data_IF_718234633934
#
_entry.id   IF_718234633934
#
_cell.length_a   1.000
_cell.length_b   1.000
_cell.length_c   1.000
_cell.angle_alpha   90.00
_cell.angle_beta   90.00
_cell.angle_gamma   90.00
#
_symmetry.space_group_name_H-M   'P 1'
#
loop_
_entity.id
_entity.type
_entity.pdbx_description
1 polymer ?
#
# COMPACT_ATOMS: atom_id res chain seq x y z
N UNK A 1 42.89 28.99 22.51
CA UNK A 1 42.91 28.04 22.07
C UNK A 1 41.57 26.83 22.30
N UNK A 2 40.28 27.11 22.16
CA UNK A 2 39.29 26.24 21.68
C UNK A 2 38.74 25.66 20.93
N UNK A 3 39.00 24.65 20.85
CA UNK A 3 38.56 23.89 19.23
C UNK A 3 37.17 23.89 19.42
N UNK A 4 36.14 24.28 18.47
CA UNK A 4 35.04 24.34 18.19
C UNK A 4 35.28 22.99 17.22
N UNK A 5 35.22 21.79 17.72
CA UNK A 5 34.83 20.18 17.13
C UNK A 5 33.05 20.77 16.68
N UNK A 6 33.28 20.98 15.52
CA UNK A 6 32.05 21.16 14.56
C UNK A 6 31.36 19.47 14.35
N UNK A 7 30.56 19.09 15.22
CA UNK A 7 29.85 18.05 15.51
C UNK A 7 29.49 18.13 13.25
N UNK A 8 29.69 16.86 12.65
CA UNK A 8 28.79 16.84 11.43
C UNK A 8 27.81 16.64 11.47
N UNK A 9 27.05 17.22 11.15
CA UNK A 9 25.42 16.69 10.73
C UNK A 9 25.67 15.38 9.51
N UNK A 10 25.20 14.09 10.48
CA UNK A 10 25.13 13.46 9.46
C UNK A 10 23.79 13.93 8.07
N UNK A 11 24.48 13.22 7.20
CA UNK A 11 23.51 13.98 6.09
C UNK A 11 22.51 12.91 6.18
N UNK A 12 20.92 14.08 6.49
CA UNK A 12 19.67 12.39 6.61
C UNK A 12 19.51 12.61 4.93
N UNK A 13 19.67 10.91 5.42
CA UNK A 13 19.23 9.96 3.89
C UNK A 13 17.83 10.74 4.00
N UNK A 14 17.04 11.08 2.66
CA UNK A 14 16.17 11.38 2.79
C UNK A 14 14.88 9.72 2.82
N UNK A 15 14.21 9.67 3.32
CA UNK A 15 13.85 8.53 3.86
C UNK A 15 12.93 8.11 2.34
N UNK A 16 12.50 6.54 1.95
CA UNK A 16 12.44 6.06 1.11
C UNK A 16 11.20 4.93 1.10
N UNK A 17 10.61 4.94 -0.23
CA UNK A 17 9.62 4.00 0.30
C UNK A 17 9.85 2.97 -1.43
N UNK A 18 9.18 2.02 -0.60
CA UNK A 18 9.61 0.54 -1.61
C UNK A 18 8.27 0.54 -2.37
N UNK A 19 8.45 -0.41 -3.59
CA UNK A 19 7.02 -0.91 -4.38
C UNK A 19 7.68 -2.16 -4.88
N UNK A 20 6.92 -3.17 -4.68
CA UNK A 20 7.18 -4.38 -5.71
C UNK A 20 5.77 -4.76 -6.41
N UNK A 21 5.86 -5.07 -8.07
CA UNK A 21 5.10 -5.63 -8.34
C UNK A 21 5.24 -7.23 -8.63
N UNK A 22 4.74 -8.29 -8.09
CA UNK A 22 4.56 -9.47 -7.67
C UNK A 22 3.50 -10.18 -9.14
N UNK A 23 2.51 -9.44 -9.75
CA UNK A 23 1.50 -10.32 -10.27
C UNK A 23 2.59 -10.59 -11.80
N UNK A 24 3.16 -10.43 -12.20
CA UNK A 24 4.06 -10.69 -13.71
C UNK A 24 4.14 -12.48 -13.11
N UNK A 25 5.07 -12.44 -11.83
CA UNK A 25 5.51 -13.65 -11.03
C UNK A 25 4.94 -14.84 -10.82
N UNK A 26 3.30 -13.90 -10.54
CA UNK A 26 2.10 -14.91 -9.59
C UNK A 26 1.57 -15.46 -11.84
N UNK A 27 1.50 -14.19 -12.70
CA UNK A 27 0.67 -15.18 -13.45
C UNK A 27 1.53 -15.71 -14.78
N UNK A 28 3.10 -15.33 -14.47
CA UNK A 28 3.81 -16.34 -15.63
C UNK A 28 4.45 -17.61 -15.28
N UNK A 29 4.02 -18.19 -14.32
CA UNK A 29 4.49 -19.31 -13.64
C UNK A 29 3.63 -20.33 -13.41
N UNK A 30 3.98 -21.98 -13.36
CA UNK A 30 3.59 -22.99 -13.31
C UNK A 30 2.08 -23.14 -12.42
N UNK A 31 3.15 -23.11 -11.15
CA UNK A 31 3.04 -23.15 -9.39
C UNK A 31 2.73 -21.72 -8.24
N UNK A 32 1.95 -21.73 -7.70
CA UNK A 32 2.35 -20.77 -6.92
C UNK A 32 3.64 -20.82 -6.09
N UNK A 33 3.81 -21.73 -5.44
CA UNK A 33 5.90 -21.35 -5.05
C UNK A 33 6.79 -21.30 -6.24
N UNK A 34 6.87 -21.85 -7.37
CA UNK A 34 7.59 -21.24 -8.16
C UNK A 34 7.63 -19.83 -8.07
N UNK A 35 6.36 -19.36 -8.37
CA UNK A 35 5.59 -17.67 -8.67
C UNK A 35 6.98 -16.90 -7.70
N UNK A 36 6.14 -17.68 -6.45
CA UNK A 36 7.23 -16.97 -4.83
C UNK A 36 8.77 -17.70 -4.83
N UNK A 37 9.16 -18.78 -5.31
CA UNK A 37 10.53 -18.54 -5.46
C UNK A 37 11.40 -17.75 -6.10
N UNK A 38 10.59 -17.17 -7.26
CA UNK A 38 11.13 -16.28 -8.28
C UNK A 38 11.78 -14.94 -7.27
N UNK A 39 11.26 -14.27 -6.31
CA UNK A 39 11.37 -13.40 -5.30
C UNK A 39 12.49 -13.85 -4.15
N UNK A 40 13.06 -14.76 -4.06
CA UNK A 40 13.94 -15.01 -3.06
C UNK A 40 15.00 -14.36 -2.87
N UNK A 41 15.57 -13.49 -3.61
CA UNK A 41 16.93 -12.69 -3.66
C UNK A 41 16.21 -11.35 -3.36
N UNK A 42 15.01 -11.09 -3.09
CA UNK A 42 14.97 -10.09 -2.80
C UNK A 42 14.85 -9.58 -1.15
N UNK A 43 13.96 -10.70 -0.69
CA UNK A 43 13.48 -9.80 0.69
C UNK A 43 14.49 -9.61 1.94
N UNK A 44 15.49 -10.70 2.12
CA UNK A 44 16.98 -10.00 2.94
C UNK A 44 17.38 -9.33 2.21
N UNK A 45 17.96 -8.92 1.58
CA UNK A 45 18.70 -7.55 0.90
C UNK A 45 17.58 -6.56 0.96
N UNK A 46 16.51 -6.36 0.61
CA UNK A 46 15.62 -5.36 0.58
C UNK A 46 15.46 -4.89 1.84
N UNK A 47 14.88 -6.12 2.85
CA UNK A 47 15.34 -5.64 4.76
C UNK A 47 16.15 -4.76 4.92
N UNK A 48 17.49 -5.00 4.69
CA UNK A 48 18.84 -5.11 5.15
C UNK A 48 19.01 -3.18 4.58
N UNK A 49 18.99 -3.10 3.46
CA UNK A 49 18.55 -1.85 2.84
C UNK A 49 17.62 -1.01 3.44
N UNK A 50 16.31 -1.35 3.87
CA UNK A 50 15.09 -0.30 3.92
C UNK A 50 15.78 -0.09 5.63
N UNK A 51 15.29 1.52 6.09
CA UNK A 51 15.47 2.00 7.47
C UNK A 51 14.16 1.35 8.14
N UNK A 52 14.22 1.73 9.60
CA UNK A 52 12.95 1.78 10.17
C UNK A 52 11.66 2.14 9.64
N UNK A 53 11.80 3.74 9.80
CA UNK A 53 10.95 4.62 9.29
C UNK A 53 10.17 4.17 7.89
N UNK A 54 10.82 3.61 6.80
CA UNK A 54 10.54 3.23 5.55
C UNK A 54 9.55 2.02 5.47
N UNK A 55 8.73 2.64 4.13
CA UNK A 55 7.54 1.14 4.20
C UNK A 55 7.57 0.18 2.72
N UNK A 56 7.43 -0.73 2.70
CA UNK A 56 7.41 -1.62 1.31
C UNK A 56 5.59 -1.71 1.20
N UNK A 57 5.43 -1.78 -0.05
CA UNK A 57 4.16 -2.30 -0.66
C UNK A 57 4.36 -3.13 -1.65
N UNK A 58 3.38 -3.86 -1.84
CA UNK A 58 3.60 -5.17 -2.47
C UNK A 58 2.06 -5.68 -3.56
N UNK A 59 2.37 -5.26 -4.52
CA UNK A 59 1.20 -5.99 -5.44
C UNK A 59 1.21 -7.36 -5.87
N UNK A 60 0.02 -7.77 -5.33
CA UNK A 60 0.01 -9.28 -6.01
C UNK A 60 -1.71 -9.20 -6.54
N UNK A 61 -1.88 -10.24 -7.47
CA UNK A 61 -3.30 -10.71 -7.53
C UNK A 61 -3.43 -12.16 -7.27
N UNK A 62 -4.38 -12.59 -6.46
CA UNK A 62 -5.20 -14.06 -6.36
C UNK A 62 -5.54 -14.31 -7.48
N UNK A 63 -5.48 -15.90 -7.94
CA UNK A 63 -5.39 -16.42 -9.70
C UNK A 63 -6.52 -17.88 -9.00
N UNK A 64 -7.29 -17.82 -10.37
CA UNK A 64 -7.84 -19.13 -10.28
C UNK A 64 -7.40 -19.89 -11.64
N UNK A 65 -7.01 -20.68 -11.38
CA UNK A 65 -6.07 -21.67 -12.75
C UNK A 65 -6.45 -23.03 -11.99
N UNK A 66 -7.16 -23.86 -13.16
CA UNK A 66 -7.30 -25.12 -13.29
C UNK A 66 -8.03 -25.99 -11.85
N UNK A 67 -9.25 -24.77 -11.88
CA UNK A 67 -10.07 -25.12 -10.76
C UNK A 67 -9.54 -25.09 -9.60
N UNK A 68 -8.31 -24.09 -9.16
CA UNK A 68 -7.99 -24.15 -7.63
C UNK A 68 -8.07 -22.38 -7.92
N UNK A 69 -8.31 -21.73 -6.71
CA UNK A 69 -7.70 -20.82 -6.20
C UNK A 69 -6.67 -20.72 -5.38
N UNK A 70 -5.67 -19.81 -6.32
CA UNK A 70 -4.40 -19.43 -5.46
C UNK A 70 -4.12 -17.87 -5.16
N UNK A 71 -4.42 -18.25 -3.56
CA UNK A 71 -4.26 -17.32 -2.11
C UNK A 71 -2.74 -16.62 -2.36
N UNK A 72 -2.81 -15.64 -3.47
CA UNK A 72 -0.93 -15.53 -3.54
C UNK A 72 -0.62 -14.72 -3.28
N UNK A 73 -1.74 -13.48 -2.49
CA UNK A 73 -1.05 -12.62 -1.28
C UNK A 73 -1.11 -12.63 0.06
N UNK A 74 -1.74 -13.74 0.44
CA UNK A 74 -1.28 -14.59 2.06
C UNK A 74 0.00 -15.36 1.31
N UNK A 75 -0.21 -16.15 0.73
CA UNK A 75 1.00 -16.79 0.33
C UNK A 75 2.45 -16.25 0.43
N UNK A 76 2.48 -14.87 -0.39
CA UNK A 76 3.41 -14.07 -0.53
C UNK A 76 3.77 -13.55 0.53
N UNK A 77 2.57 -13.11 1.55
CA UNK A 77 2.62 -12.42 2.73
C UNK A 77 3.74 -13.39 3.88
N UNK A 78 3.03 -14.42 3.83
CA UNK A 78 3.64 -15.76 4.86
C UNK A 78 5.67 -15.78 4.23
N UNK A 79 5.10 -16.06 3.39
CA UNK A 79 6.73 -16.14 2.56
C UNK A 79 8.06 -14.87 2.56
N UNK A 80 7.65 -14.12 3.03
CA UNK A 80 7.95 -12.59 2.52
C UNK A 80 8.67 -12.75 4.36
N UNK A 81 7.76 -13.12 5.15
CA UNK A 81 8.27 -13.16 6.33
C UNK A 81 8.62 -13.99 7.10
N UNK A 82 8.69 -15.34 6.19
CA UNK A 82 9.37 -16.67 6.67
C UNK A 82 11.47 -15.86 5.98
N UNK A 83 11.33 -15.26 4.83
CA UNK A 83 12.66 -14.71 4.17
C UNK A 83 13.61 -13.68 5.23
N UNK A 84 12.41 -12.74 5.93
CA UNK A 84 12.61 -11.45 6.51
C UNK A 84 11.84 -11.09 7.49
N UNK A 85 12.21 -10.55 8.46
CA UNK A 85 11.79 -9.84 9.62
C UNK A 85 10.68 -8.53 9.20
N UNK A 86 9.91 -8.91 7.97
CA UNK A 86 8.96 -7.72 7.78
C UNK A 86 7.98 -7.99 9.00
N UNK A 87 7.36 -7.16 8.97
CA UNK A 87 5.85 -6.97 10.15
C UNK A 87 4.76 -6.53 9.53
N UNK A 88 3.50 -7.14 8.45
CA UNK A 88 2.88 -7.13 7.97
C UNK A 88 1.23 -6.05 8.83
N UNK A 89 1.79 -4.89 7.96
CA UNK A 89 0.74 -3.69 8.78
C UNK A 89 -0.84 -3.74 8.22
N UNK A 90 -1.02 -4.16 7.14
CA UNK A 90 -2.10 -4.10 6.38
C UNK A 90 -2.41 -5.15 5.30
N UNK A 91 -3.41 -5.36 4.77
CA UNK A 91 -4.01 -5.78 3.46
C UNK A 91 -5.03 -5.47 2.92
N UNK A 92 -4.87 -4.62 1.67
CA UNK A 92 -5.88 -3.88 1.01
C UNK A 92 -6.06 -4.45 -0.14
N UNK A 93 -7.18 -4.59 -0.37
CA UNK A 93 -8.21 -5.20 -1.39
C UNK A 93 -8.38 -4.24 -2.31
N UNK A 94 -8.15 -4.04 -3.90
CA UNK A 94 -8.47 -3.73 -5.08
C UNK A 94 -9.16 -4.01 -5.97
N UNK A 95 -10.32 -3.91 -6.61
CA UNK A 95 -10.89 -4.87 -7.43
C UNK A 95 -10.22 -4.44 -9.01
N UNK A 96 -9.96 -4.98 -10.00
CA UNK A 96 -9.11 -4.93 -11.14
C UNK A 96 -9.97 -5.32 -12.27
N UNK A 97 -10.88 -5.59 -12.44
CA UNK A 97 -12.08 -5.85 -13.33
C UNK A 97 -12.30 -4.59 -13.95
N UNK A 98 -11.87 -4.42 -14.62
CA UNK A 98 -13.06 -3.24 -15.85
C UNK A 98 -14.39 -4.19 -16.42
N UNK A 99 -15.08 -2.88 -16.45
CA UNK A 99 -16.64 -3.85 -17.02
C UNK A 99 -16.87 -3.91 -18.37
N UNK A 100 -15.78 -3.88 -18.87
CA UNK A 100 -15.56 -4.78 -20.45
C UNK A 100 -15.34 -6.18 -20.56
N UNK A 101 -15.00 -6.48 -19.57
CA UNK A 101 -15.18 -8.31 -19.53
C UNK A 101 -16.26 -8.85 -18.97
N UNK A 102 -16.95 -9.12 -20.31
CA UNK A 102 -17.92 -10.17 -20.46
C UNK A 102 -17.61 -11.20 -20.46
N UNK A 103 -16.79 -11.84 -19.32
CA UNK A 103 -16.19 -13.25 -18.97
C UNK A 103 -17.09 -14.33 -18.30
N UNK A 104 -17.41 -15.36 -18.80
CA UNK A 104 -18.41 -16.12 -18.07
C UNK A 104 -18.08 -17.33 -16.79
N UNK A 105 -17.07 -17.12 -16.83
CA UNK A 105 -16.19 -17.88 -15.70
C UNK A 105 -15.57 -16.97 -14.46
N UNK A 106 -15.70 -17.29 -13.76
CA UNK A 106 -15.45 -17.28 -11.98
C UNK A 106 -13.76 -16.57 -12.24
N UNK A 107 -13.10 -15.22 -12.94
CA UNK A 107 -12.39 -14.83 -12.68
C UNK A 107 -12.24 -13.50 -11.43
N UNK A 108 -10.40 -13.62 -10.99
CA UNK A 108 -10.29 -13.00 -10.18
C UNK A 108 -10.43 -11.41 -9.97
N UNK A 109 -11.78 -11.13 -9.61
CA UNK A 109 -11.75 -9.65 -9.67
C UNK A 109 -11.42 -8.51 -8.47
N UNK A 110 -9.93 -9.15 -7.60
CA UNK A 110 -9.84 -8.23 -7.10
C UNK A 110 -7.73 -8.71 -7.02
N UNK A 111 -7.17 -7.10 -6.65
CA UNK A 111 -5.54 -7.51 -6.44
C UNK A 111 -5.67 -7.11 -4.60
N UNK A 112 -4.65 -7.25 -4.16
CA UNK A 112 -4.23 -7.37 -3.03
C UNK A 112 -2.83 -6.51 -3.03
N UNK A 113 -2.79 -5.35 -2.40
CA UNK A 113 -1.89 -4.76 -1.84
C UNK A 113 -1.46 -5.11 -0.53
N UNK A 114 -0.27 -5.21 -0.38
CA UNK A 114 0.31 -5.75 0.72
C UNK A 114 1.10 -4.86 1.67
N UNK A 115 1.03 -4.37 3.09
CA UNK A 115 1.54 -2.89 3.36
C UNK A 115 2.58 -3.49 4.68
N UNK A 116 3.82 -3.73 4.25
CA UNK A 116 5.07 -4.27 5.10
C UNK A 116 5.90 -2.84 5.78
N UNK A 117 6.47 -3.23 6.82
CA UNK A 117 7.59 -2.18 7.61
C UNK A 117 8.54 -3.41 8.29
N UNK A 118 9.42 -2.20 8.91
CA UNK A 118 10.42 -2.86 9.61
C UNK A 118 9.73 -2.95 10.93
N UNK A 119 9.30 -1.64 11.44
CA UNK A 119 8.92 -1.44 12.69
C UNK A 119 7.98 -0.73 13.24
N UNK A 120 7.10 -1.32 13.74
CA UNK A 120 5.41 -1.10 13.66
C UNK A 120 5.55 0.45 14.96
N UNK A 121 6.30 0.35 15.44
CA UNK A 121 6.47 1.86 15.81
C UNK A 121 6.92 3.26 15.41
N UNK A 122 7.77 2.83 14.58
CA UNK A 122 8.31 3.81 13.99
C UNK A 122 8.55 3.93 12.02
N UNK A 123 7.46 3.94 11.59
CA UNK A 123 7.10 3.97 10.09
C UNK A 123 6.73 4.94 9.90
N UNK A 124 6.65 5.41 8.27
CA UNK A 124 5.66 6.69 8.08
C UNK A 124 4.20 6.49 7.48
N UNK A 125 3.36 6.97 8.18
CA UNK A 125 1.93 6.57 7.24
C UNK A 125 1.51 7.68 7.85
N UNK A 126 1.24 8.90 6.46
CA UNK A 126 0.64 10.33 6.08
C UNK A 126 -1.27 9.87 5.84
N UNK A 127 -1.35 9.15 6.91
CA UNK A 127 -3.61 9.05 6.57
C UNK A 127 -4.37 9.96 5.83
N UNK A 128 -4.13 11.29 6.69
CA UNK A 128 -4.61 12.57 6.15
C UNK A 128 -4.88 12.96 4.85
N UNK A 129 -3.56 12.26 3.84
CA UNK A 129 -3.72 12.99 2.69
C UNK A 129 -4.41 11.45 1.37
N UNK A 130 -5.05 10.66 2.09
CA UNK A 130 -6.01 9.49 1.50
C UNK A 130 -7.23 9.71 2.29
N UNK A 131 -8.08 10.25 3.12
CA UNK A 131 -9.14 10.18 3.74
C UNK A 131 -10.08 10.27 2.48
N UNK A 132 -11.14 9.95 2.92
CA UNK A 132 -12.25 10.03 1.52
C UNK A 132 -13.45 10.75 2.44
N UNK A 133 -13.98 11.64 1.46
CA UNK A 133 -15.58 12.43 2.25
C UNK A 133 -16.21 11.51 3.33
N UNK A 134 -17.05 12.12 4.11
CA UNK A 134 -18.14 11.54 4.69
C UNK A 134 -18.70 11.04 4.30
N UNK A 135 -19.33 9.57 4.15
CA UNK A 135 -20.52 9.42 3.27
C UNK A 135 -21.81 9.54 3.66
N UNK A 136 -22.08 10.02 5.52
CA UNK A 136 -22.98 9.98 6.13
C UNK A 136 -23.01 11.43 7.09
N UNK A 137 -22.26 12.31 6.55
CA UNK A 137 -22.15 13.59 7.09
C UNK A 137 -23.77 14.04 6.68
N UNK A 138 -24.38 14.97 7.37
CA UNK A 138 -25.90 15.43 7.17
C UNK A 138 -26.97 14.14 6.43
N UNK A 139 -26.80 12.82 6.37
CA UNK A 139 -27.48 11.84 5.89
C UNK A 139 -27.84 10.58 7.01
N UNK A 140 -27.73 10.87 8.80
CA UNK A 140 -27.21 10.09 9.38
C UNK A 140 -28.30 8.96 9.84
N UNK A 141 -28.69 8.12 10.81
CA UNK A 141 -28.82 7.55 11.15
C UNK A 141 -29.36 8.61 12.59
N UNK A 142 -30.59 9.62 12.66
CA UNK A 142 -30.82 9.87 13.92
C UNK A 142 -31.02 11.23 13.78
N UNK A 143 -31.16 11.56 12.83
CA UNK A 143 -30.22 13.28 12.42
C UNK A 143 -29.29 14.07 12.36
N UNK A 144 -29.19 15.18 12.37
CA UNK A 144 -27.93 16.25 12.33
C UNK A 144 -27.52 15.88 13.28
N UNK A 145 -26.10 14.94 13.61
CA UNK A 145 -25.54 14.79 15.02
C UNK A 145 -24.45 15.73 15.10
N UNK A 146 -23.69 16.85 15.37
CA UNK A 146 -22.31 17.52 15.55
C UNK A 146 -21.51 16.81 16.23
N UNK A 147 -21.85 16.06 17.25
CA UNK A 147 -21.48 15.49 18.53
C UNK A 147 -21.62 14.04 18.48
N UNK A 148 -20.55 13.64 18.37
CA UNK A 148 -20.63 12.33 19.33
C UNK A 148 -19.49 11.55 20.21
N UNK A 149 -20.54 10.63 20.90
CA UNK A 149 -19.87 10.34 22.79
C UNK A 149 -18.36 8.86 22.06
N UNK A 150 -17.45 9.55 22.28
CA UNK A 150 -15.95 8.37 21.81
C UNK A 150 -16.54 7.30 22.61
N UNK A 151 -16.79 6.40 21.68
CA UNK A 151 -16.35 4.55 22.34
C UNK A 151 -15.53 4.03 23.52
N UNK A 152 -14.31 5.23 23.49
CA UNK A 152 -12.88 4.67 24.39
C UNK A 152 -12.66 5.93 25.24
N UNK A 153 -13.58 7.26 24.75
CA UNK A 153 -13.17 7.81 25.91
C UNK A 153 -14.06 9.01 26.65
N UNK A 154 -14.83 9.05 27.70
CA UNK A 154 -15.75 10.45 28.31
C UNK A 154 -15.62 11.65 27.86
N UNK A 155 -15.22 11.91 26.65
CA UNK A 155 -15.37 13.31 26.37
C UNK A 155 -16.09 13.79 24.81
N UNK A 156 -15.94 14.59 24.58
CA UNK A 156 -16.97 15.26 23.32
C UNK A 156 -16.03 15.48 22.63
N UNK A 157 -16.32 14.63 21.21
CA UNK A 157 -14.98 14.57 20.02
C UNK A 157 -16.08 14.82 18.86
N UNK A 158 -15.23 16.28 18.00
CA UNK A 158 -16.22 15.97 16.94
C UNK A 158 -16.15 14.66 16.15
N UNK A 159 -17.44 14.33 15.77
CA UNK A 159 -18.00 13.20 15.18
C UNK A 159 -17.43 12.93 13.91
N UNK A 160 -17.20 13.70 12.77
CA UNK A 160 -16.04 13.91 11.69
C UNK A 160 -14.97 15.15 11.95
N UNK A 161 -13.99 14.41 11.14
CA UNK A 161 -12.72 15.33 11.09
C UNK A 161 -13.02 15.84 9.76
N UNK A 162 -12.98 17.00 9.73
CA UNK A 162 -13.45 18.18 8.69
C UNK A 162 -12.50 17.44 7.42
N UNK A 163 -11.53 16.80 7.24
CA UNK A 163 -10.40 15.92 6.09
C UNK A 163 -10.71 14.60 5.75
N UNK A 164 -12.12 14.55 6.10
CA UNK A 164 -12.63 12.66 5.81
C UNK A 164 -12.78 11.89 6.82
N UNK A 165 -13.30 10.48 6.52
CA UNK A 165 -13.06 9.49 6.82
C UNK A 165 -11.50 8.38 6.31
N UNK A 166 -11.80 7.64 7.33
CA UNK A 166 -10.16 6.43 7.09
C UNK A 166 -11.17 5.68 6.02
N UNK A 167 -9.89 5.44 4.77
CA UNK A 167 -10.32 4.79 3.49
C UNK A 167 -10.57 3.62 3.79
N UNK A 168 -10.19 2.77 5.19
CA UNK A 168 -10.07 1.64 5.42
C UNK A 168 -9.46 0.47 4.45
N UNK A 169 -9.16 -0.63 4.27
CA UNK A 169 -8.75 -1.69 3.55
C UNK A 169 -9.39 -2.27 2.60
N UNK A 170 -10.50 -1.52 2.24
CA UNK A 170 -11.40 -1.81 1.15
C UNK A 170 -11.72 -0.77 0.26
N UNK A 171 -10.49 -0.32 -0.97
CA UNK A 171 -10.91 0.75 -1.64
C UNK A 171 -11.90 0.82 -2.85
N UNK A 172 -12.90 1.35 -2.68
CA UNK A 172 -13.88 1.56 -3.22
C UNK A 172 -14.50 3.29 -3.28
N UNK A 173 -15.04 3.33 -4.30
CA UNK A 173 -16.12 4.78 -4.45
C UNK A 173 -17.12 4.63 -3.74
N UNK A 174 -17.58 5.52 -3.34
CA UNK A 174 -19.03 5.56 -2.74
C UNK A 174 -19.93 6.31 -3.13
N UNK A 175 -21.20 6.48 -3.93
CA UNK A 175 -21.81 7.44 -3.93
C UNK A 175 -22.97 7.88 -3.31
N UNK A 176 -23.42 8.64 -2.98
CA UNK A 176 -24.83 8.83 -2.52
C UNK A 176 -24.89 10.57 -2.49
N UNK A 177 -25.07 11.29 -3.94
CA UNK A 177 -25.23 11.93 -3.89
C UNK A 177 -26.87 12.38 -4.48
N UNK A 178 -27.24 11.03 -5.03
CA UNK A 178 -28.88 11.08 -5.42
C UNK A 178 -29.69 11.35 -4.13
N UNK A 179 -29.70 10.09 -3.56
CA UNK A 179 -30.73 9.99 -2.45
C UNK A 179 -30.16 10.56 -1.02
N UNK A 180 -30.90 11.55 -0.63
CA UNK A 180 -31.84 12.19 0.73
C UNK A 180 -31.68 10.67 1.63
N UNK A 181 -31.75 9.37 1.80
CA UNK A 181 -32.06 8.79 2.54
C UNK A 181 -30.50 7.73 3.31
N UNK A 182 -30.92 6.80 3.86
CA UNK A 182 -29.82 5.87 3.94
C UNK A 182 -29.36 5.04 3.06
N UNK A 183 -29.69 4.77 1.96
CA UNK A 183 -28.96 4.05 0.90
C UNK A 183 -27.99 4.31 0.57
N UNK A 184 -26.85 3.41 0.24
CA UNK A 184 -25.60 3.97 -0.69
C UNK A 184 -26.29 3.72 -2.14
N UNK A 185 -26.08 4.87 -3.10
CA UNK A 185 -26.90 5.07 -4.32
C UNK A 185 -25.62 3.66 -4.98
N UNK A 186 -24.52 4.14 -5.34
CA UNK A 186 -23.64 3.56 -5.80
C UNK A 186 -22.13 2.91 -5.12
N UNK A 187 -21.48 1.91 -5.40
CA UNK A 187 -20.18 1.64 -5.00
C UNK A 187 -19.21 1.21 -6.12
N UNK A 188 -18.62 2.08 -6.45
CA UNK A 188 -17.78 2.12 -7.88
C UNK A 188 -16.18 1.20 -7.29
N UNK A 189 -15.17 0.35 -8.12
CA UNK A 189 -14.28 0.32 -7.93
C UNK A 189 -13.43 1.04 -8.55
N UNK A 190 -12.25 1.80 -6.94
CA UNK A 190 -11.56 2.73 -7.66
C UNK A 190 -10.56 2.12 -8.90
N UNK A 191 -9.75 2.89 -9.69
CA UNK A 191 -8.91 2.96 -10.70
C UNK A 191 -7.77 2.72 -10.17
N UNK A 192 -6.87 1.38 -10.71
CA UNK A 192 -5.80 0.57 -10.11
C UNK A 192 -4.50 1.97 -9.83
N UNK A 193 -4.39 2.95 -10.86
CA UNK A 193 -3.22 4.26 -10.82
C UNK A 193 -3.70 5.48 -9.21
N UNK A 194 -5.08 5.19 -8.98
CA UNK A 194 -5.83 5.82 -7.79
C UNK A 194 -5.52 5.37 -6.72
N UNK A 195 -5.23 3.70 -6.58
CA UNK A 195 -4.83 2.78 -5.33
C UNK A 195 -3.39 2.98 -5.18
N UNK A 196 -2.63 3.46 -6.01
CA UNK A 196 -1.28 3.72 -6.20
C UNK A 196 -0.89 4.87 -5.87
N UNK A 197 -1.47 5.68 -6.11
CA UNK A 197 -1.60 6.87 -5.95
C UNK A 197 -1.60 7.28 -4.05
N UNK A 198 -2.76 6.60 -3.70
CA UNK A 198 -2.75 6.32 -1.99
C UNK A 198 -1.74 6.11 -1.48
N UNK A 199 -1.18 4.22 -2.00
CA UNK A 199 0.50 4.08 -1.51
C UNK A 199 1.25 4.96 -1.58
N UNK A 200 1.54 5.58 -2.31
CA UNK A 200 2.54 6.60 -2.41
C UNK A 200 2.46 7.61 -1.55
N UNK A 201 1.21 8.19 -1.25
CA UNK A 201 1.01 9.49 -0.73
C UNK A 201 0.80 9.24 1.33
N UNK A 202 0.36 7.88 1.24
CA UNK A 202 0.44 7.23 2.77
C UNK A 202 1.98 7.00 3.41
N UNK A 203 2.45 6.56 2.07
CA UNK A 203 3.87 5.78 2.14
C UNK A 203 5.01 7.00 1.90
N UNK A 204 4.58 7.76 1.78
CA UNK A 204 6.26 8.54 1.37
C UNK A 204 5.72 10.25 1.59
N UNK A 205 6.76 11.36 1.56
CA UNK A 205 5.93 12.34 0.98
C UNK A 205 6.99 12.90 -0.31
N UNK A 206 6.13 14.21 -0.71
CA UNK A 206 7.10 14.78 -1.65
C UNK A 206 8.24 14.81 -1.86
N UNK A 207 8.84 14.65 -3.14
CA UNK A 207 10.56 14.78 -3.52
C UNK A 207 11.49 13.49 -2.62
N UNK A 208 10.83 12.22 -1.90
CA UNK A 208 11.39 11.14 -1.44
C UNK A 208 11.32 10.38 -2.75
N UNK A 209 12.41 9.30 -2.39
CA UNK A 209 12.65 7.94 -3.24
C UNK A 209 12.04 7.12 -3.30
N UNK A 210 10.90 6.71 -4.32
CA UNK A 210 10.22 5.38 -4.48
C UNK A 210 11.22 4.39 -5.14
N UNK A 211 11.40 3.46 -4.52
CA UNK A 211 12.37 2.26 -5.20
C UNK A 211 11.22 1.26 -6.10
N UNK A 212 11.38 1.07 -7.49
CA UNK A 212 10.59 0.00 -7.81
C UNK A 212 11.31 -1.50 -7.84
N UNK A 213 10.19 -2.35 -7.90
CA UNK A 213 11.19 -3.69 -8.61
C UNK A 213 9.98 -4.36 -9.17
N UNK A 214 10.22 -4.46 -10.30
CA UNK A 214 9.45 -5.21 -11.09
C UNK A 214 7.94 -4.82 -11.21
N UNK A 215 7.75 -3.17 -11.15
CA UNK A 215 6.96 -2.18 -11.54
C UNK A 215 7.42 -0.72 -11.80
N UNK A 216 7.90 -0.97 -13.10
CA UNK A 216 8.62 0.13 -14.22
C UNK A 216 7.67 0.52 -14.68
N UNK A 217 6.29 0.47 -15.14
CA UNK A 217 5.13 0.91 -15.29
C UNK A 217 4.26 2.33 -13.79
N UNK A 218 5.23 1.82 -13.15
CA UNK A 218 4.75 3.05 -12.45
C UNK A 218 5.48 3.90 -12.23
N UNK A 219 6.23 4.06 -12.99
CA UNK A 219 7.17 5.87 -13.00
C UNK A 219 6.58 7.20 -13.39
N UNK A 220 5.38 6.54 -14.19
CA UNK A 220 4.58 8.02 -14.30
C UNK A 220 3.96 8.31 -13.03
N UNK A 221 3.28 7.49 -12.50
CA UNK A 221 2.24 7.56 -11.31
C UNK A 221 3.05 8.28 -10.21
N UNK A 222 4.24 7.62 -10.02
CA UNK A 222 5.02 8.24 -9.17
C UNK A 222 5.81 9.83 -9.04
N UNK A 223 6.01 10.18 -10.85
CA UNK A 223 6.18 11.52 -10.92
C UNK A 223 5.43 12.26 -11.07
N UNK A 224 3.96 12.07 -11.20
CA UNK A 224 2.70 12.74 -11.08
C UNK A 224 2.94 13.33 -9.65
N UNK A 225 3.03 12.66 -8.88
CA UNK A 225 3.04 12.80 -7.29
C UNK A 225 4.48 13.41 -6.81
N UNK A 226 4.88 14.15 -7.49
CA UNK A 226 6.25 14.76 -6.98
C UNK A 226 7.28 14.22 -6.50
N UNK A 227 7.46 12.51 -6.65
CA UNK A 227 8.78 11.76 -6.09
C UNK A 227 9.53 11.28 -7.06
N UNK A 228 10.53 11.01 -6.79
CA UNK A 228 11.97 10.76 -7.76
C UNK A 228 11.55 9.37 -8.11
N UNK A 229 11.28 8.74 -8.94
CA UNK A 229 11.40 6.94 -9.59
C UNK A 229 12.61 6.74 -9.40
N UNK A 230 13.29 5.13 -8.79
CA UNK A 230 13.76 4.86 -9.04
C UNK A 230 13.77 3.37 -9.05
N UNK A 231 14.14 3.09 -10.36
CA UNK A 231 14.03 1.44 -10.83
C UNK A 231 14.96 0.35 -10.19
N UNK A 232 15.00 -0.56 -9.56
CA UNK A 232 15.94 -1.55 -8.95
C UNK A 232 15.76 -3.00 -9.42
N UNK A 233 17.45 -3.02 -10.11
CA UNK A 233 17.38 -4.70 -10.24
C UNK A 233 17.59 -4.89 -9.01
N UNK A 234 17.30 -6.65 -9.24
CA UNK A 234 17.56 -7.51 -8.58
C UNK A 234 18.87 -8.16 -8.17
N UNK A 235 19.36 -7.65 -8.76
CA UNK A 235 21.09 -8.85 -9.37
C UNK A 235 21.97 -7.32 -8.40
N UNK A 236 21.37 -6.39 -8.85
CA UNK A 236 22.10 -5.18 -8.15
C UNK A 236 22.20 -5.18 -6.50
N UNK A 237 20.99 -5.37 -6.39
CA UNK A 237 19.94 -5.37 -4.60
C UNK A 237 20.74 -6.73 -3.91
N UNK A 238 20.95 -7.80 -4.56
CA UNK A 238 21.74 -8.85 -4.12
C UNK A 238 23.52 -8.34 -3.85
N UNK A 239 24.15 -7.61 -4.71
CA UNK A 239 25.63 -7.76 -4.75
C UNK A 239 25.69 -6.39 -3.69
N UNK A 240 24.55 -5.59 -3.64
CA UNK A 240 25.00 -4.48 -1.79
C UNK A 240 24.95 -5.14 -0.63
N UNK A 241 24.23 -6.71 -0.68
CA UNK A 241 23.87 -6.93 0.44
C UNK A 241 25.16 -7.83 0.75
N UNK A 242 25.97 -8.66 0.00
CA UNK A 242 27.04 -9.50 0.06
C UNK A 242 28.41 -8.49 0.08
N UNK A 243 28.54 -7.15 0.10
CA UNK A 243 29.82 -6.40 -0.05
C UNK A 243 29.52 -5.87 1.73
N UNK A 244 28.25 -6.30 1.92
CA UNK A 244 27.86 -5.27 3.74
C UNK A 244 27.99 -6.17 4.70
N UNK A 245 28.10 -7.71 4.66
CA UNK A 245 28.75 -8.80 5.34
C UNK A 245 29.07 -9.40 5.34
#
# INVERSE_FOLDING_TARGET
MVEQTSNSMSKKTSNQMYIVDLREAVSSNQTLREALTESNSLWKPLYNRMGSSETLWIIVSNEYRGGKMWPAAMAAADYIRNQASFILKNTITVHNISDDNNVADMISAYNEILFFVKDKRNYQFHKDEIRVSHVYEGNEWGGEREKGTSAYHDTEVRRYNPDGKDPGNVWLEEDRSQTPNQELDETRPIPFDESIRRCIRVGSQEKEKIHTIWATNLADIITCENREFIEVDVDVLQSESERKS
#
